data_IF_847225004482
#
_entry.id   IF_847225004482
#
_cell.length_a   1.000
_cell.length_b   1.000
_cell.length_c   1.000
_cell.angle_alpha   90.00
_cell.angle_beta   90.00
_cell.angle_gamma   90.00
#
_symmetry.space_group_name_H-M   'P 1'
#
loop_
_entity.id
_entity.type
_entity.pdbx_description
1 polymer ?
#
# COMPACT_ATOMS: atom_id res chain seq x y z
N UNK A 1 75.28 58.96 5.94
CA UNK A 1 74.67 59.80 4.62
C UNK A 1 75.95 58.41 3.37
N UNK A 2 74.98 58.27 2.61
CA UNK A 2 75.12 58.19 1.21
C UNK A 2 75.99 57.07 0.66
N UNK A 3 75.25 55.96 -0.12
CA UNK A 3 75.21 54.53 -0.14
C UNK A 3 76.35 54.77 -1.73
N UNK A 4 76.77 53.62 -1.90
CA UNK A 4 78.18 53.15 -3.32
C UNK A 4 76.67 51.87 -3.87
N UNK A 5 77.36 51.85 -5.22
CA UNK A 5 77.46 50.91 -5.96
C UNK A 5 76.21 50.38 -6.97
N UNK A 6 76.71 50.46 -7.74
CA UNK A 6 76.54 49.19 -9.39
C UNK A 6 75.75 48.23 -9.76
N UNK A 7 75.37 48.61 -10.75
CA UNK A 7 74.01 48.32 -11.49
C UNK A 7 74.62 46.65 -12.05
N UNK A 8 73.56 45.86 -11.97
CA UNK A 8 73.72 44.74 -12.34
C UNK A 8 72.59 44.25 -13.64
N UNK A 9 73.41 43.28 -14.32
CA UNK A 9 72.08 43.45 -15.51
C UNK A 9 72.26 42.33 -15.38
N UNK A 10 70.30 41.68 -15.65
CA UNK A 10 69.96 40.40 -15.66
C UNK A 10 69.16 40.09 -16.20
N UNK A 11 69.86 39.70 -17.47
CA UNK A 11 69.22 38.94 -18.52
C UNK A 11 68.53 37.65 -18.13
N UNK A 12 67.04 37.62 -18.42
CA UNK A 12 66.67 36.19 -18.13
C UNK A 12 65.16 36.31 -18.90
N UNK A 13 65.34 35.57 -20.36
CA UNK A 13 64.10 35.32 -20.88
C UNK A 13 62.81 34.21 -20.36
N UNK A 14 61.81 34.43 -19.81
CA UNK A 14 61.04 33.42 -20.09
C UNK A 14 59.80 33.70 -20.85
N UNK A 15 60.14 32.92 -21.57
CA UNK A 15 59.03 32.72 -22.58
C UNK A 15 58.39 31.43 -21.89
N UNK A 16 57.00 32.54 -21.20
CA UNK A 16 55.65 32.22 -20.81
C UNK A 16 54.94 31.66 -22.31
N UNK A 17 54.92 30.37 -22.23
CA UNK A 17 53.65 30.48 -23.70
C UNK A 17 52.36 30.69 -22.65
N UNK A 18 51.54 31.53 -23.34
CA UNK A 18 50.29 31.79 -23.31
C UNK A 18 49.55 30.72 -23.43
N UNK A 19 49.34 30.02 -22.19
CA UNK A 19 48.54 28.66 -22.02
C UNK A 19 46.81 29.59 -22.33
N UNK A 20 46.33 29.55 -23.28
CA UNK A 20 45.47 30.11 -23.34
C UNK A 20 44.53 28.69 -23.44
N UNK A 21 43.99 28.80 -21.87
CA UNK A 21 43.02 27.46 -21.68
C UNK A 21 41.77 27.87 -22.31
N UNK A 22 41.88 27.58 -23.46
CA UNK A 22 40.53 26.96 -24.34
C UNK A 22 39.56 26.30 -22.89
N UNK A 23 38.24 26.76 -22.84
CA UNK A 23 37.55 26.13 -22.10
C UNK A 23 36.48 25.48 -23.03
N UNK A 24 36.37 23.89 -23.28
CA UNK A 24 35.37 23.31 -23.87
C UNK A 24 33.87 23.63 -23.19
N UNK A 25 33.12 23.62 -23.82
CA UNK A 25 31.95 23.95 -23.01
C UNK A 25 31.69 22.33 -22.45
N UNK A 26 31.06 23.01 -20.86
CA UNK A 26 30.96 21.42 -20.18
C UNK A 26 29.34 20.77 -20.63
N UNK A 27 29.99 19.50 -20.84
CA UNK A 27 28.67 18.89 -21.61
C UNK A 27 27.59 19.11 -20.34
N UNK A 28 26.31 19.57 -20.55
CA UNK A 28 25.11 19.52 -19.69
C UNK A 28 24.46 18.41 -19.12
N UNK A 29 25.39 17.38 -18.73
CA UNK A 29 25.10 16.13 -18.21
C UNK A 29 23.78 16.25 -17.11
N UNK A 30 22.62 16.41 -17.44
CA UNK A 30 21.87 16.78 -16.67
C UNK A 30 21.56 14.87 -16.30
N UNK A 31 21.77 15.40 -15.18
CA UNK A 31 21.77 13.43 -13.95
C UNK A 31 20.25 12.85 -14.47
N UNK A 32 20.13 11.40 -14.86
CA UNK A 32 18.98 11.08 -14.38
C UNK A 32 18.89 10.85 -13.04
N UNK A 33 17.39 11.08 -13.18
CA UNK A 33 16.06 11.03 -11.97
C UNK A 33 16.85 10.44 -10.67
N UNK A 34 17.35 10.77 -9.51
CA UNK A 34 18.12 9.61 -8.79
C UNK A 34 16.99 8.73 -8.18
N UNK A 35 15.92 8.84 -7.95
CA UNK A 35 14.56 8.08 -7.71
C UNK A 35 14.16 7.29 -8.99
N UNK A 36 14.49 6.32 -8.88
CA UNK A 36 14.04 5.13 -10.13
C UNK A 36 12.06 5.30 -9.59
N UNK A 37 11.64 5.05 -10.86
CA UNK A 37 10.23 4.54 -10.91
C UNK A 37 9.92 3.61 -10.38
N UNK A 38 8.98 3.93 -9.28
CA UNK A 38 8.46 2.76 -8.58
C UNK A 38 6.86 3.00 -9.15
N UNK A 39 6.75 2.95 -10.30
CA UNK A 39 5.26 2.69 -10.90
C UNK A 39 5.12 1.00 -10.78
N UNK A 40 4.70 0.59 -9.50
CA UNK A 40 3.47 -0.49 -8.92
C UNK A 40 2.65 -0.32 -10.34
N UNK A 41 2.15 -1.70 -10.95
CA UNK A 41 0.91 -1.75 -11.18
C UNK A 41 0.30 -2.28 -10.39
N UNK A 42 -1.13 -1.09 -10.91
CA UNK A 42 -2.60 -0.98 -9.59
C UNK A 42 -2.85 -2.79 -9.34
N UNK A 43 -3.13 -2.76 -8.28
CA UNK A 43 -2.85 -4.37 -7.14
C UNK A 43 -4.86 -4.37 -7.29
N UNK A 44 -5.64 -3.90 -7.66
CA UNK A 44 -7.45 -3.61 -7.78
C UNK A 44 -8.10 -4.24 -6.75
N UNK A 45 -7.49 -3.44 -5.64
CA UNK A 45 -8.07 -4.24 -4.29
C UNK A 45 -9.20 -2.81 -3.88
N UNK A 46 -10.43 -3.67 -3.23
CA UNK A 46 -11.79 -2.54 -3.30
C UNK A 46 -12.86 -3.98 -2.96
N UNK A 47 -13.92 -3.47 -3.28
CA UNK A 47 -15.24 -3.89 -2.91
C UNK A 47 -15.68 -4.90 -3.96
N UNK A 48 -16.03 -5.77 -4.40
CA UNK A 48 -16.18 -6.64 -5.10
C UNK A 48 -17.92 -6.88 -5.43
N UNK A 49 -18.68 -7.07 -4.44
CA UNK A 49 -19.96 -7.21 -4.17
C UNK A 49 -20.74 -6.13 -3.54
N UNK A 50 -21.79 -5.26 -4.23
CA UNK A 50 -22.27 -4.50 -3.25
C UNK A 50 -23.25 -4.54 -2.23
N UNK A 51 -23.56 -4.22 -1.36
CA UNK A 51 -25.22 -4.13 -0.41
C UNK A 51 -26.34 -5.12 -1.48
N UNK A 52 -26.58 -5.49 -0.61
CA UNK A 52 -28.27 -5.78 -1.28
C UNK A 52 -28.02 -7.14 -2.66
N UNK A 53 -26.61 -7.47 -2.93
CA UNK A 53 -26.49 -8.80 -3.93
C UNK A 53 -26.52 -9.87 -4.02
N UNK A 54 -27.03 -11.10 -4.19
CA UNK A 54 -26.88 -12.28 -3.89
C UNK A 54 -25.88 -12.84 -4.62
N UNK A 55 -24.87 -13.27 -4.00
CA UNK A 55 -23.92 -14.26 -3.75
C UNK A 55 -23.92 -15.91 -3.48
N UNK A 56 -23.19 -16.95 -4.28
CA UNK A 56 -22.52 -18.14 -4.09
C UNK A 56 -21.44 -18.49 -2.74
N UNK A 57 -21.81 -19.11 -2.04
CA UNK A 57 -20.82 -19.80 -1.23
C UNK A 57 -19.10 -20.09 -1.90
N UNK A 58 -18.40 -19.04 -1.06
CA UNK A 58 -16.63 -18.82 -2.18
C UNK A 58 -16.52 -17.66 -2.80
N UNK A 59 -17.55 -16.87 -3.09
CA UNK A 59 -17.58 -15.66 -3.51
C UNK A 59 -16.66 -14.61 -2.84
N UNK A 60 -15.72 -13.59 -3.75
CA UNK A 60 -15.08 -12.89 -3.15
C UNK A 60 -16.18 -11.48 -2.35
N UNK A 61 -16.04 -10.90 -1.25
CA UNK A 61 -17.14 -10.29 -1.24
C UNK A 61 -15.60 -8.38 -1.12
N UNK A 62 -14.65 -8.41 -0.56
CA UNK A 62 -13.63 -7.73 -0.71
C UNK A 62 -12.39 -7.48 -0.65
N UNK A 63 -11.23 -7.34 -1.37
CA UNK A 63 -9.86 -7.39 -0.98
C UNK A 63 -9.38 -6.18 -0.39
N UNK A 64 -8.39 -5.99 0.50
CA UNK A 64 -8.23 -5.09 1.41
C UNK A 64 -6.48 -5.03 1.54
N UNK A 65 -6.08 -3.89 2.32
CA UNK A 65 -4.53 -4.95 2.71
C UNK A 65 -4.64 -4.07 3.91
N UNK A 66 -5.15 -3.41 4.79
CA UNK A 66 -5.63 -2.60 6.19
C UNK A 66 -7.21 -3.50 6.76
N UNK A 67 -7.53 -3.87 7.39
CA UNK A 67 -9.00 -4.10 7.38
C UNK A 67 -9.73 -3.13 7.48
N UNK A 68 -10.24 -2.19 6.50
CA UNK A 68 -11.28 -1.56 6.51
C UNK A 68 -12.49 -2.00 6.45
N UNK A 69 -12.77 -3.35 5.77
CA UNK A 69 -14.37 -4.34 6.58
C UNK A 69 -13.64 -5.36 7.32
N UNK A 70 -14.63 -5.85 7.62
CA UNK A 70 -14.75 -6.75 8.88
C UNK A 70 -15.57 -7.85 8.38
N UNK A 71 -15.62 -8.96 9.04
CA UNK A 71 -16.11 -10.15 8.50
C UNK A 71 -17.92 -10.73 9.70
N UNK A 72 -19.06 -10.64 9.38
CA UNK A 72 -19.71 -11.08 10.10
C UNK A 72 -20.36 -12.38 10.11
N UNK A 73 -21.84 -12.08 10.33
CA UNK A 73 -22.30 -13.68 9.68
C UNK A 73 -21.96 -14.41 8.55
N UNK A 74 -22.03 -15.50 8.55
CA UNK A 74 -21.41 -16.37 6.91
C UNK A 74 -20.30 -15.77 6.21
N UNK A 75 -19.55 -15.04 6.93
CA UNK A 75 -18.57 -14.51 6.05
C UNK A 75 -17.36 -14.94 6.86
N UNK A 76 -16.25 -15.43 5.88
CA UNK A 76 -14.88 -15.55 6.18
C UNK A 76 -14.12 -14.47 6.19
N UNK A 77 -12.67 -14.64 6.39
CA UNK A 77 -11.33 -13.96 6.60
C UNK A 77 -10.24 -14.60 6.30
N UNK A 78 -9.88 -14.25 4.63
CA UNK A 78 -8.52 -14.82 4.02
C UNK A 78 -6.99 -14.31 5.62
N UNK A 79 -5.92 -14.79 4.95
CA UNK A 79 -4.51 -14.37 5.84
C UNK A 79 -4.43 -12.78 5.05
N UNK A 80 -4.71 -13.58 4.11
CA UNK A 80 -4.35 -11.84 3.12
C UNK A 80 -5.60 -10.29 3.30
N UNK A 81 -6.23 -10.48 4.29
CA UNK A 81 -7.31 -9.77 4.33
C UNK A 81 -8.55 -9.78 3.44
N UNK A 82 -8.69 -10.81 2.55
CA UNK A 82 -10.17 -11.00 2.19
C UNK A 82 -10.80 -11.67 2.06
N UNK A 83 -12.07 -10.62 1.98
CA UNK A 83 -13.10 -11.62 2.78
C UNK A 83 -13.83 -11.87 1.60
N UNK A 84 -14.77 -12.96 2.22
CA UNK A 84 -15.64 -13.89 0.91
C UNK A 84 -16.72 -14.49 1.79
N UNK A 85 -17.38 -15.25 1.12
CA UNK A 85 -18.94 -15.23 1.66
C UNK A 85 -18.92 -17.23 1.58
N UNK A 86 -19.22 -17.75 2.86
CA UNK A 86 -19.18 -18.86 3.43
C UNK A 86 -20.28 -19.69 2.99
N UNK A 87 -21.57 -18.94 3.33
CA UNK A 87 -22.75 -19.78 2.40
C UNK A 87 -23.44 -18.55 1.41
N UNK A 88 -24.67 -19.64 0.53
CA UNK A 88 -25.31 -18.57 -0.71
C UNK A 88 -26.26 -18.21 -0.10
N UNK A 89 -26.35 -17.02 -0.28
CA UNK A 89 -27.67 -15.40 0.16
C UNK A 89 -27.42 -13.92 -0.27
N UNK A 90 -27.74 -13.40 0.41
CA UNK A 90 -27.70 -11.73 0.09
C UNK A 90 -27.31 -11.33 1.11
N UNK A 91 -26.23 -10.22 0.27
CA UNK A 91 -25.23 -9.44 0.92
C UNK A 91 -25.65 -8.08 2.05
N UNK A 92 -25.42 -8.23 3.40
CA UNK A 92 -26.10 -6.91 3.90
C UNK A 92 -24.64 -6.68 4.48
N UNK A 93 -24.38 -5.14 4.38
CA UNK A 93 -23.35 -3.96 5.18
C UNK A 93 -24.00 -3.36 6.20
N UNK A 94 -23.16 -3.92 7.50
CA UNK A 94 -23.98 -3.06 8.79
C UNK A 94 -22.51 -2.31 9.81
N UNK A 95 -22.96 -1.17 10.15
CA UNK A 95 -21.77 -0.57 11.01
C UNK A 95 -22.04 -1.39 12.49
N UNK A 96 -21.40 -2.00 13.01
CA UNK A 96 -21.47 -2.53 14.43
C UNK A 96 -19.86 -2.07 15.03
N UNK A 97 -20.14 -2.37 16.51
CA UNK A 97 -19.20 -2.29 17.42
C UNK A 97 -18.52 -3.57 17.39
N UNK A 98 -17.14 -2.85 16.96
CA UNK A 98 -16.22 -4.05 16.78
C UNK A 98 -15.54 -4.17 18.33
N UNK A 99 -15.36 -5.43 19.05
CA UNK A 99 -14.92 -5.89 19.87
C UNK A 99 -13.51 -6.97 19.50
N UNK A 100 -12.71 -6.33 19.50
CA UNK A 100 -11.28 -7.26 19.20
C UNK A 100 -10.39 -7.97 19.50
N UNK A 101 -10.11 -8.96 19.64
CA UNK A 101 -9.21 -9.74 20.18
C UNK A 101 -7.76 -9.04 20.58
N UNK A 102 -7.86 -8.10 20.85
CA UNK A 102 -6.09 -7.75 21.69
C UNK A 102 -5.17 -8.29 21.72
N UNK A 103 -5.23 -9.84 22.11
CA UNK A 103 -3.79 -10.41 21.99
C UNK A 103 -3.21 -11.06 20.57
N UNK A 104 -4.26 -10.70 19.87
CA UNK A 104 -3.62 -11.01 18.43
C UNK A 104 -3.26 -9.64 17.83
N UNK A 105 -1.54 -10.28 17.49
CA UNK A 105 -0.42 -9.31 17.12
C UNK A 105 -1.20 -8.28 15.77
N UNK A 106 -1.77 -9.22 15.01
CA UNK A 106 -2.85 -8.04 13.65
C UNK A 106 -3.60 -6.69 14.85
N UNK A 107 -4.20 -7.19 15.09
CA UNK A 107 -5.12 -6.41 15.93
C UNK A 107 -4.13 -5.07 16.37
N UNK A 108 -3.39 -5.83 17.42
CA UNK A 108 -2.84 -4.85 18.19
C UNK A 108 -1.94 -4.06 17.12
N UNK A 109 -1.36 -4.64 15.90
CA UNK A 109 -0.33 -3.52 14.96
C UNK A 109 -1.41 -2.56 14.36
N UNK A 110 -3.03 -2.69 14.20
CA UNK A 110 -3.88 -1.95 13.18
C UNK A 110 -4.52 -1.20 14.48
N UNK A 111 -4.77 -1.40 15.66
CA UNK A 111 -4.99 -0.52 16.46
C UNK A 111 -4.83 -0.23 17.68
N UNK A 112 -3.80 -0.43 17.56
CA UNK A 112 -2.66 0.24 19.20
C UNK A 112 -3.03 1.81 19.50
N UNK A 113 -3.01 2.31 20.31
CA UNK A 113 -2.85 3.31 20.68
C UNK A 113 -5.01 3.67 20.84
N UNK A 114 -6.17 2.63 20.83
CA UNK A 114 -7.34 2.88 20.60
C UNK A 114 -8.41 1.75 21.93
N UNK A 115 -7.51 1.33 22.63
CA UNK A 115 -8.18 0.20 23.28
C UNK A 115 -8.83 0.77 24.51
N UNK A 116 -9.06 2.18 24.78
CA UNK A 116 -10.34 2.70 25.09
C UNK A 116 -11.09 3.45 25.18
N UNK A 117 -11.10 3.14 23.46
CA UNK A 117 -12.14 3.91 22.71
C UNK A 117 -13.58 2.65 21.94
N UNK A 118 -14.55 3.15 22.15
CA UNK A 118 -15.43 1.56 21.20
C UNK A 118 -15.44 2.34 19.73
N UNK A 119 -14.96 0.98 19.22
CA UNK A 119 -14.68 1.15 17.68
C UNK A 119 -15.85 0.69 16.97
N UNK A 120 -16.25 1.42 15.64
CA UNK A 120 -17.49 1.05 15.29
C UNK A 120 -16.56 0.63 13.72
N UNK A 121 -17.58 -0.50 12.90
CA UNK A 121 -16.48 -0.89 11.76
C UNK A 121 -17.69 -1.42 10.87
N UNK A 122 -17.16 -1.35 9.53
CA UNK A 122 -18.27 -2.68 8.49
C UNK A 122 -17.71 -3.84 8.85
N UNK A 123 -19.43 -4.00 8.50
CA UNK A 123 -19.20 -5.71 8.79
C UNK A 123 -20.17 -6.09 7.26
N UNK A 124 -19.25 -6.87 6.81
CA UNK A 124 -20.14 -7.96 5.89
C UNK A 124 -20.94 -9.08 6.46
N UNK A 125 -22.22 -9.31 6.13
CA UNK A 125 -23.22 -10.19 6.52
C UNK A 125 -23.70 -10.62 5.24
N UNK A 126 -23.62 -12.09 5.00
CA UNK A 126 -24.96 -12.97 4.24
C UNK A 126 -25.75 -13.73 4.81
N UNK A 127 -26.72 -13.26 4.41
CA UNK A 127 -28.29 -13.67 5.40
C UNK A 127 -28.24 -14.81 4.23
N UNK A 128 -28.42 -16.16 4.70
CA UNK A 128 -28.48 -16.92 3.47
C UNK A 128 -30.33 -17.09 3.25
N UNK A 129 -30.24 -17.44 1.43
CA UNK A 129 -31.53 -17.97 0.99
C UNK A 129 -32.21 -19.17 1.97
N UNK A 130 -33.47 -18.77 2.05
CA UNK A 130 -34.44 -20.48 3.11
C UNK A 130 -34.14 -21.42 1.83
N UNK A 131 -33.72 -22.41 2.79
CA UNK A 131 -33.42 -23.67 2.18
C UNK A 131 -34.94 -24.51 1.91
N UNK A 132 -35.28 -25.17 0.41
CA UNK A 132 -35.96 -25.43 0.09
C UNK A 132 -36.82 -26.83 0.84
N UNK A 133 -37.97 -26.52 1.78
CA UNK A 133 -38.54 -27.34 2.95
C UNK A 133 -39.33 -28.36 2.20
N UNK A 134 -38.99 -28.68 0.83
CA UNK A 134 -39.58 -29.92 0.13
C UNK A 134 -38.82 -31.31 0.47
N UNK A 135 -39.74 -32.21 0.74
CA UNK A 135 -38.92 -33.65 1.20
C UNK A 135 -39.71 -34.47 -0.12
N UNK A 136 -38.66 -35.33 -0.60
CA UNK A 136 -39.26 -35.99 -1.48
C UNK A 136 -39.12 -37.81 -0.88
N UNK A 137 -39.95 -38.56 -0.25
CA UNK A 137 -40.22 -39.99 -0.07
C UNK A 137 -39.27 -40.49 -1.17
N UNK A 138 -38.60 -41.45 -0.68
CA UNK A 138 -37.86 -41.87 -1.56
C UNK A 138 -37.98 -43.89 -1.48
N UNK A 139 -38.23 -43.88 -0.43
CA UNK A 139 -39.05 -45.40 -0.41
C UNK A 139 -39.84 -45.49 1.30
N UNK A 140 -40.83 -46.24 1.18
CA UNK A 140 -41.90 -46.48 2.05
C UNK A 140 -41.10 -47.77 2.94
N UNK A 141 -40.76 -48.27 3.72
CA UNK A 141 -40.28 -49.44 4.98
C UNK A 141 -41.30 -50.89 4.54
#
# INVERSE_FOLDING_TARGET
MNFNLSITAGNLLRNSPFFATIRHASKKTGGSTRNPSDHGRPKHRGWKVQDGHYVSAGTILATQRTPRFHPGLNVGFGKNGTIFALEHGKVYVTCEKLDPNWDHTWVQRIYAGRENQTIFKKFFNVVPVEQHKRFKLIEEV
#
